data_IF_323164947091
#
_entry.id   IF_323164947091
#
_cell.length_a   1.000
_cell.length_b   1.000
_cell.length_c   1.000
_cell.angle_alpha   90.00
_cell.angle_beta   90.00
_cell.angle_gamma   90.00
#
_symmetry.space_group_name_H-M   'P 1'
#
loop_
_entity.id
_entity.type
_entity.pdbx_description
1 polymer ?
#
# COMPACT_ATOMS: atom_id res chain seq x y z
N UNK A 1 -1.06 -7.90 -17.91
CA UNK A 1 0.45 -7.86 -16.55
C UNK A 1 1.45 -8.55 -17.13
N UNK A 2 1.72 -9.59 -18.13
CA UNK A 2 2.67 -9.85 -18.99
C UNK A 2 3.07 -8.57 -19.66
N UNK A 3 2.52 -7.99 -20.39
CA UNK A 3 2.79 -6.42 -20.67
C UNK A 3 3.92 -5.71 -19.92
N UNK A 4 3.41 -5.29 -18.38
CA UNK A 4 3.96 -4.59 -17.66
C UNK A 4 5.13 -5.26 -17.17
N UNK A 5 5.26 -7.01 -17.10
CA UNK A 5 6.11 -7.70 -16.51
C UNK A 5 7.41 -7.70 -17.88
N UNK A 6 7.37 -7.77 -19.00
CA UNK A 6 7.78 -7.16 -20.08
C UNK A 6 8.54 -5.87 -20.24
N UNK A 7 7.62 -4.70 -19.91
CA UNK A 7 7.93 -3.39 -19.98
C UNK A 7 8.93 -2.99 -18.82
N UNK A 8 9.01 -3.77 -18.01
CA UNK A 8 9.80 -3.61 -16.50
C UNK A 8 11.31 -4.32 -17.24
N UNK A 9 11.37 -5.65 -18.09
CA UNK A 9 12.43 -6.29 -18.50
C UNK A 9 12.99 -5.65 -19.20
N UNK A 10 12.52 -4.76 -20.22
CA UNK A 10 13.19 -3.92 -20.89
C UNK A 10 13.72 -2.28 -20.17
N UNK A 11 13.11 -2.14 -19.54
CA UNK A 11 13.70 -0.97 -18.60
C UNK A 11 15.29 -1.35 -17.72
N UNK A 12 15.01 -2.59 -17.08
CA UNK A 12 16.23 -3.13 -15.77
C UNK A 12 17.20 -4.11 -17.20
N UNK A 13 17.15 -4.27 -18.44
CA UNK A 13 18.00 -4.86 -19.32
C UNK A 13 17.99 -6.44 -18.97
N UNK A 14 17.10 -6.92 -18.26
CA UNK A 14 17.02 -8.10 -18.17
C UNK A 14 16.44 -8.80 -19.30
N UNK A 15 17.51 -9.91 -19.66
CA UNK A 15 16.70 -11.38 -20.54
C UNK A 15 15.43 -11.83 -20.55
N UNK A 16 14.74 -11.73 -22.09
CA UNK A 16 13.67 -12.53 -21.70
C UNK A 16 13.45 -13.60 -21.76
N UNK A 17 14.88 -14.26 -21.65
CA UNK A 17 15.20 -15.57 -21.78
C UNK A 17 15.38 -16.68 -20.55
N UNK A 18 15.66 -15.69 -19.42
CA UNK A 18 15.54 -15.62 -17.61
C UNK A 18 14.51 -15.86 -17.21
N UNK A 19 13.79 -16.64 -15.71
CA UNK A 19 12.79 -16.88 -15.63
C UNK A 19 12.71 -15.33 -14.38
N UNK A 20 11.49 -14.70 -14.68
CA UNK A 20 11.91 -13.76 -12.99
C UNK A 20 12.49 -13.92 -11.89
N UNK A 21 12.68 -13.18 -11.31
CA UNK A 21 13.30 -13.72 -10.10
C UNK A 21 11.87 -13.68 -8.91
N UNK A 22 12.10 -14.45 -8.05
CA UNK A 22 11.50 -14.94 -6.97
C UNK A 22 11.01 -13.67 -6.23
N UNK A 23 11.45 -12.49 -5.98
CA UNK A 23 11.70 -11.02 -5.47
C UNK A 23 10.80 -10.35 -6.37
N UNK A 24 10.46 -10.55 -7.95
CA UNK A 24 9.76 -9.83 -8.86
C UNK A 24 8.47 -10.19 -9.18
N UNK A 25 8.33 -12.01 -9.12
CA UNK A 25 7.23 -12.65 -8.94
C UNK A 25 6.41 -12.28 -7.42
N UNK A 26 7.14 -12.08 -6.26
CA UNK A 26 6.46 -11.82 -4.98
C UNK A 26 5.91 -10.61 -4.99
N UNK A 27 6.56 -9.84 -5.88
CA UNK A 27 5.94 -7.66 -5.85
C UNK A 27 4.51 -7.85 -6.75
N UNK A 28 4.99 -8.69 -7.88
CA UNK A 28 3.45 -8.51 -8.76
C UNK A 28 2.33 -9.18 -7.76
N UNK A 29 2.60 -10.82 -7.40
CA UNK A 29 1.60 -11.42 -6.78
C UNK A 29 1.09 -10.33 -5.41
N UNK A 30 1.74 -9.27 -4.96
CA UNK A 30 1.81 -8.38 -3.98
C UNK A 30 0.59 -7.48 -4.30
N UNK A 31 0.96 -7.14 -5.49
CA UNK A 31 0.63 -6.10 -6.40
C UNK A 31 -1.17 -6.37 -6.59
N UNK A 32 -1.05 -7.11 -7.62
CA UNK A 32 -1.95 -8.09 -7.98
C UNK A 32 -3.45 -7.97 -6.52
N UNK A 33 -2.47 -8.71 -5.61
CA UNK A 33 -3.56 -8.90 -4.19
C UNK A 33 -4.30 -7.41 -3.68
N UNK A 34 -3.07 -6.17 -3.96
CA UNK A 34 -3.42 -5.33 -3.22
C UNK A 34 -5.09 -4.30 -4.29
N UNK A 35 -4.44 -4.62 -5.54
CA UNK A 35 -5.81 -3.88 -6.72
C UNK A 35 -6.99 -4.90 -6.51
N UNK A 36 -7.29 -6.04 -5.96
CA UNK A 36 -8.29 -6.08 -5.64
C UNK A 36 -9.27 -5.64 -4.94
N UNK A 37 -10.88 -6.00 -5.44
CA UNK A 37 -11.47 -5.22 -4.61
C UNK A 37 -11.64 -4.98 -2.99
N UNK A 38 -11.93 -4.18 -2.49
CA UNK A 38 -11.71 -4.33 -1.05
C UNK A 38 -12.96 -5.35 -0.22
N UNK A 39 -14.47 -5.50 -1.13
CA UNK A 39 -15.68 -6.40 -0.98
C UNK A 39 -16.27 -6.42 -1.90
N UNK A 40 -16.71 -7.45 -2.41
CA UNK A 40 -17.78 -7.87 -3.61
C UNK A 40 -18.22 -6.49 -3.77
N UNK A 41 -18.98 -5.72 -3.31
CA UNK A 41 -19.82 -4.98 -3.90
C UNK A 41 -18.88 -2.94 -3.89
N UNK A 42 -17.71 -3.48 -3.65
CA UNK A 42 -16.98 -2.50 -3.57
C UNK A 42 -16.02 -2.26 -4.80
N UNK A 43 -15.87 -1.15 -5.87
CA UNK A 43 -15.19 -0.89 -7.09
C UNK A 43 -13.75 -0.39 -6.31
N UNK A 44 -13.84 0.17 -5.27
CA UNK A 44 -12.53 0.75 -4.18
C UNK A 44 -11.26 -0.56 -4.06
N UNK A 45 -10.16 -0.63 -4.71
CA UNK A 45 -9.14 -1.40 -4.31
C UNK A 45 -8.40 -1.27 -2.61
N UNK A 46 -8.03 -2.28 -1.91
CA UNK A 46 -7.26 -2.76 -0.96
C UNK A 46 -6.45 -1.48 -0.98
N UNK A 47 -4.91 -1.37 -2.26
CA UNK A 47 -4.41 -0.63 -2.51
C UNK A 47 -5.40 0.78 -2.25
N UNK A 48 -6.06 1.10 -2.61
CA UNK A 48 -6.51 2.58 -2.79
C UNK A 48 -7.05 2.95 -1.82
N UNK A 49 -8.05 1.92 -1.11
CA UNK A 49 -8.19 2.18 0.56
C UNK A 49 -7.08 2.76 1.19
N UNK A 50 -6.13 1.71 1.22
CA UNK A 50 -4.77 2.30 2.26
C UNK A 50 -4.12 3.52 2.24
N UNK A 51 -3.80 3.80 0.78
CA UNK A 51 -3.05 5.15 -0.02
C UNK A 51 -3.98 6.54 0.47
N UNK A 52 -5.08 6.29 0.37
CA UNK A 52 -6.52 7.05 0.72
C UNK A 52 -6.42 7.64 2.33
N UNK A 53 -6.14 6.50 3.50
CA UNK A 53 -6.08 6.52 4.46
C UNK A 53 -4.68 7.15 4.95
N UNK A 54 -3.37 6.49 4.73
CA UNK A 54 -2.59 7.25 5.14
C UNK A 54 -2.23 8.60 4.30
N UNK A 55 -2.94 9.41 3.55
CA UNK A 55 -2.77 10.67 3.32
C UNK A 55 -3.71 11.16 4.29
N UNK A 56 -5.06 10.69 4.38
CA UNK A 56 -6.02 11.79 5.83
C UNK A 56 -4.91 11.51 6.55
N UNK A 57 -4.67 10.29 6.96
CA UNK A 57 -3.76 10.76 8.30
C UNK A 57 -2.56 11.92 8.82
N UNK A 58 -1.44 11.36 7.04
CA UNK A 58 -1.13 12.82 7.24
C UNK A 58 -1.08 14.41 7.40
N UNK A 59 -2.29 14.19 6.25
CA UNK A 59 -3.07 15.49 6.10
C UNK A 59 -3.75 16.45 7.68
N UNK A 60 -4.66 15.10 8.66
CA UNK A 60 -4.53 15.92 9.45
C UNK A 60 -4.22 15.07 11.01
N UNK A 61 -2.74 14.85 10.77
CA UNK A 61 -2.08 14.40 11.92
C UNK A 61 -2.74 13.40 13.01
N UNK A 62 -3.45 12.38 12.51
CA UNK A 62 -4.14 11.62 13.37
C UNK A 62 -3.03 11.06 14.33
N UNK A 63 -3.40 10.25 15.34
CA UNK A 63 -2.36 9.73 16.37
C UNK A 63 -2.38 8.25 15.85
N UNK A 64 -1.72 7.56 15.86
CA UNK A 64 -2.12 5.64 15.28
C UNK A 64 -2.35 5.09 15.94
N UNK A 65 -3.08 5.35 17.15
CA UNK A 65 -4.14 4.86 17.80
C UNK A 65 -5.95 5.19 17.47
N UNK A 66 -5.93 6.55 16.80
CA UNK A 66 -7.36 7.35 16.42
C UNK A 66 -6.80 6.87 15.25
N UNK A 67 -6.68 6.64 14.22
CA UNK A 67 -6.21 5.72 13.05
C UNK A 67 -6.97 4.09 13.10
N UNK A 68 -6.50 3.92 14.02
CA UNK A 68 -6.79 2.42 14.33
C UNK A 68 -8.34 2.20 14.62
N UNK A 69 -8.78 2.90 15.73
CA UNK A 69 -9.62 3.09 15.82
C UNK A 69 -10.78 3.19 14.83
N UNK A 70 -10.60 4.10 14.29
CA UNK A 70 -10.79 4.73 12.80
C UNK A 70 -11.37 3.14 11.77
N UNK A 71 -10.22 2.35 11.66
CA UNK A 71 -10.34 1.79 10.70
C UNK A 71 -11.24 0.10 11.30
N UNK A 72 -10.84 0.41 12.65
CA UNK A 72 -11.93 -0.67 13.00
C UNK A 72 -13.30 -0.56 12.80
N UNK A 73 -13.62 0.77 13.30
CA UNK A 73 -15.01 1.42 13.63
C UNK A 73 -15.41 1.07 11.66
N UNK A 74 -14.98 1.16 10.71
CA UNK A 74 -15.35 1.05 9.45
C UNK A 74 -15.03 -0.32 8.95
N UNK A 75 -14.43 -1.56 9.31
CA UNK A 75 -14.23 -2.93 9.34
C UNK A 75 -15.75 -3.26 9.85
N UNK A 76 -16.02 -2.78 10.83
CA UNK A 76 -17.04 -3.25 11.63
C UNK A 76 -18.64 -3.21 10.95
N UNK A 77 -18.37 -1.83 9.99
CA UNK A 77 -19.59 -0.87 8.83
C UNK A 77 -19.93 -1.97 7.97
N UNK A 78 -18.26 -2.69 7.32
CA UNK A 78 -18.65 -3.70 6.10
C UNK A 78 -19.46 -5.13 6.44
N UNK A 79 -20.31 -5.14 5.63
CA UNK A 79 -20.63 -6.84 5.19
C UNK A 79 -18.63 -7.88 5.46
N UNK A 80 -18.92 -8.88 6.41
CA UNK A 80 -18.02 -9.79 6.27
C UNK A 80 -18.06 -10.90 4.91
N UNK A 81 -17.06 -11.33 4.04
CA UNK A 81 -16.10 -11.00 4.42
C UNK A 81 -15.32 -9.87 3.56
N UNK A 82 -14.63 -8.77 4.27
CA UNK A 82 -13.62 -7.78 3.62
C UNK A 82 -12.28 -8.05 3.84
N UNK A 83 -11.60 -7.10 3.09
CA UNK A 83 -10.07 -7.36 3.02
C UNK A 83 -9.69 -5.88 3.31
N UNK A 84 -10.16 -5.54 4.37
CA UNK A 84 -9.44 -3.89 5.15
C UNK A 84 -8.29 -4.28 6.12
N UNK A 85 -7.25 -3.39 5.92
CA UNK A 85 -6.23 -3.52 7.06
C UNK A 85 -6.35 -3.07 8.38
N UNK A 86 -6.09 -4.01 9.04
CA UNK A 86 -6.53 -4.03 10.74
C UNK A 86 -6.49 -3.03 11.25
N UNK A 87 -4.59 -2.16 10.94
CA UNK A 87 -4.42 -1.49 11.49
C UNK A 87 -2.93 -0.50 10.96
N UNK A 88 -2.93 -0.10 11.26
CA UNK A 88 -1.73 1.23 11.11
C UNK A 88 -0.45 0.38 10.09
N UNK A 89 -0.36 -0.63 10.91
CA UNK A 89 0.96 -1.76 10.88
C UNK A 89 0.60 -2.24 9.69
N UNK A 90 -0.65 -3.21 9.21
CA UNK A 90 -0.69 -3.53 8.43
C UNK A 90 -0.70 -2.82 6.51
N UNK A 91 -1.30 -1.71 6.93
CA UNK A 91 -1.47 -0.34 6.10
C UNK A 91 -0.05 0.26 5.29
N UNK A 92 1.12 0.29 6.10
CA UNK A 92 2.57 0.46 6.19
C UNK A 92 3.43 -0.52 5.65
N UNK A 93 2.96 -2.11 6.03
CA UNK A 93 3.64 -3.53 5.71
C UNK A 93 3.19 -3.10 4.72
N UNK A 94 1.94 -3.28 3.65
CA UNK A 94 1.49 -3.25 2.65
C UNK A 94 2.08 -2.11 1.48
N UNK A 95 2.36 -0.68 2.05
CA UNK A 95 2.77 0.01 0.91
C UNK A 95 4.11 -0.30 0.99
N UNK A 96 4.88 -0.87 1.95
CA UNK A 96 6.19 -0.85 2.12
C UNK A 96 7.04 -2.25 1.07
N UNK A 97 6.22 -2.89 1.53
CA UNK A 97 6.04 -4.10 0.30
C UNK A 97 5.98 -3.93 -1.38
N UNK A 98 5.49 -2.64 -1.37
CA UNK A 98 5.17 -2.22 -2.95
C UNK A 98 6.12 -0.72 -2.95
N UNK A 99 7.14 -0.89 -2.47
CA UNK A 99 8.44 -0.40 -3.11
C UNK A 99 7.49 1.52 -2.49
N UNK A 100 6.63 1.62 -1.43
CA UNK A 100 5.86 3.30 -1.39
C UNK A 100 6.48 3.18 0.26
N UNK A 101 7.50 3.21 0.38
CA UNK A 101 7.76 3.36 1.62
C UNK A 101 7.76 4.55 2.74
N UNK A 102 6.76 4.51 3.77
CA UNK A 102 6.94 5.78 4.57
C UNK A 102 8.00 6.02 5.44
N UNK A 103 8.61 7.04 5.63
CA UNK A 103 9.62 8.05 6.24
C UNK A 103 9.00 9.30 7.31
N UNK A 104 8.99 9.12 8.37
CA UNK A 104 8.45 10.02 9.12
C UNK A 104 10.06 11.00 9.37
N UNK A 105 10.03 12.20 8.96
CA UNK A 105 10.93 13.34 9.29
C UNK A 105 10.27 14.05 10.32
N UNK A 106 11.13 13.59 11.65
CA UNK A 106 10.64 14.04 12.80
C UNK A 106 10.68 15.27 13.20
N UNK A 107 12.46 16.02 12.57
CA UNK A 107 12.55 16.84 12.86
C UNK A 107 13.81 17.23 11.56
N UNK A 108 13.63 18.52 10.57
CA UNK A 108 14.78 18.87 9.84
C UNK A 108 16.16 18.70 10.59
N UNK A 109 17.17 18.29 9.90
CA UNK A 109 18.72 18.55 10.61
C UNK A 109 19.52 19.81 10.51
N UNK A 110 18.54 20.82 9.79
CA UNK A 110 18.80 21.97 10.00
C UNK A 110 17.61 22.80 10.99
N UNK A 111 16.73 22.08 11.35
CA UNK A 111 15.29 22.82 11.71
C UNK A 111 14.76 24.11 11.17
N UNK A 112 14.77 23.42 9.46
CA UNK A 112 14.04 24.09 8.62
C UNK A 112 12.40 23.32 8.56
N UNK A 113 12.00 24.67 8.60
CA UNK A 113 9.98 24.38 8.56
C UNK A 113 10.09 23.62 7.25
N UNK A 114 9.87 22.36 7.13
CA UNK A 114 8.88 21.62 5.79
C UNK A 114 8.17 22.76 5.14
N UNK A 115 8.25 23.42 4.12
CA UNK A 115 7.41 24.21 3.76
C UNK A 115 6.40 23.50 2.82
#
# INVERSE_FOLDING_TARGET
MDEMLEALQLEFGLNSEDPPTKEVEEFFKLLQASEEPLHEHTKLSVLAFVTRLIAIKSKYFFSNKCFNDLVQLIGDAFPQPHKLPKDMYQCKRLTKSLGMGYEKIDMCTYNCMLF
#
